data_IF_036600023556
#
_entry.id   IF_036600023556
#
_cell.length_a   1.000
_cell.length_b   1.000
_cell.length_c   1.000
_cell.angle_alpha   90.00
_cell.angle_beta   90.00
_cell.angle_gamma   90.00
#
_symmetry.space_group_name_H-M   'P 1'
#
loop_
_entity.id
_entity.type
_entity.pdbx_description
1 polymer ?
#
# COMPACT_ATOMS: atom_id res chain seq x y z
N UNK A 1 -0.53 -1.67 29.98
CA UNK A 1 -0.21 -0.49 28.64
C UNK A 1 -1.39 -0.62 27.91
N UNK A 2 -2.56 -0.13 27.68
CA UNK A 2 -3.79 -0.15 27.02
C UNK A 2 -3.14 -0.18 25.57
N UNK A 3 -2.94 -1.58 24.46
CA UNK A 3 -2.33 -1.09 23.62
C UNK A 3 -3.92 -0.77 22.61
N UNK A 4 -3.47 0.63 22.01
CA UNK A 4 -4.15 1.46 21.20
C UNK A 4 -4.48 0.63 20.24
N UNK A 5 -5.75 -0.13 19.75
CA UNK A 5 -6.39 -1.45 18.94
C UNK A 5 -6.10 -0.68 17.39
N UNK A 6 -5.05 -1.25 16.43
CA UNK A 6 -5.33 -0.61 15.06
C UNK A 6 -6.43 -0.56 14.50
N UNK A 7 -6.87 0.11 14.33
CA UNK A 7 -8.43 0.52 13.40
C UNK A 7 -7.54 -0.52 11.66
N UNK A 8 -8.34 -1.55 11.84
CA UNK A 8 -8.56 -2.41 10.54
C UNK A 8 -9.65 -2.14 9.52
N UNK A 9 -9.41 -1.92 8.65
CA UNK A 9 -10.77 -2.06 7.36
C UNK A 9 -10.82 -2.21 5.94
N UNK A 10 -11.62 -3.17 5.64
CA UNK A 10 -10.87 -3.61 4.54
C UNK A 10 -12.75 -3.48 3.60
N UNK A 11 -12.34 -2.68 2.61
CA UNK A 11 -13.73 -2.31 1.96
C UNK A 11 -13.70 -2.59 0.10
N UNK A 12 -14.41 -2.28 -0.57
CA UNK A 12 -14.24 -1.86 -2.18
C UNK A 12 -14.67 -0.88 -3.00
N UNK A 13 -13.99 -0.01 -3.57
CA UNK A 13 -14.24 0.58 -4.48
C UNK A 13 -15.11 0.35 -6.00
N UNK A 14 -15.92 0.67 -6.28
CA UNK A 14 -16.55 0.29 -7.87
C UNK A 14 -16.34 -1.32 -8.39
N UNK A 15 -16.37 -2.01 -7.41
CA UNK A 15 -16.42 -3.76 -7.28
C UNK A 15 -18.02 -4.13 -6.80
N UNK A 16 -18.20 -4.48 -7.85
CA UNK A 16 -19.99 -4.84 -7.91
C UNK A 16 -20.14 -6.41 -8.23
N UNK A 17 -20.60 -6.86 -7.14
CA UNK A 17 -20.74 -8.73 -6.90
C UNK A 17 -19.74 -9.43 -6.17
N UNK A 18 -18.86 -8.75 -5.51
CA UNK A 18 -17.65 -9.23 -4.92
C UNK A 18 -17.85 -9.58 -3.21
N UNK A 19 -19.07 -10.09 -3.30
CA UNK A 19 -19.42 -10.66 -1.46
C UNK A 19 -18.28 -11.50 -0.68
N UNK A 20 -18.61 -12.55 -1.62
CA UNK A 20 -17.31 -13.76 -1.38
C UNK A 20 -15.61 -13.00 -1.32
N UNK A 21 -15.49 -12.31 -2.36
CA UNK A 21 -13.87 -11.60 -2.15
C UNK A 21 -13.72 -10.98 -0.70
N UNK A 22 -14.53 -10.12 -0.85
CA UNK A 22 -14.40 -9.33 0.40
C UNK A 22 -14.40 -10.06 1.56
N UNK A 23 -15.32 -11.00 2.03
CA UNK A 23 -15.01 -11.94 2.80
C UNK A 23 -13.73 -12.51 3.34
N UNK A 24 -13.43 -13.19 2.10
CA UNK A 24 -12.23 -13.67 2.24
C UNK A 24 -11.22 -12.22 2.67
N UNK A 25 -10.93 -11.52 1.74
CA UNK A 25 -10.33 -10.41 1.50
C UNK A 25 -9.92 -10.00 3.69
N UNK A 26 -11.15 -9.66 4.42
CA UNK A 26 -11.09 -9.28 5.37
C UNK A 26 -10.38 -10.57 6.19
N UNK A 27 -10.93 -11.43 5.95
CA UNK A 27 -9.89 -12.51 7.07
C UNK A 27 -8.66 -12.64 6.68
N UNK A 28 -8.42 -12.97 5.57
CA UNK A 28 -6.93 -13.08 4.95
C UNK A 28 -5.96 -11.45 5.29
N UNK A 29 -6.93 -10.05 5.38
CA UNK A 29 -5.99 -9.02 6.30
C UNK A 29 -5.90 -9.08 7.68
N UNK A 30 -6.48 -9.38 8.35
CA UNK A 30 -7.04 -9.71 9.69
C UNK A 30 -5.39 -10.63 10.30
N UNK A 31 -5.33 -11.51 9.66
CA UNK A 31 -4.49 -12.54 9.93
C UNK A 31 -3.35 -12.14 9.67
N UNK A 32 -2.96 -11.31 7.96
CA UNK A 32 -1.51 -10.96 7.78
C UNK A 32 -1.00 -9.88 8.65
N UNK A 33 -2.14 -9.05 9.00
CA UNK A 33 -2.03 -7.97 10.11
C UNK A 33 -1.11 -8.56 11.12
N UNK A 34 -1.47 -9.43 11.92
CA UNK A 34 -0.80 -10.06 13.26
C UNK A 34 0.29 -11.02 12.76
N UNK A 35 0.67 -11.27 11.38
CA UNK A 35 1.75 -11.95 11.00
C UNK A 35 2.53 -11.16 11.12
N UNK A 36 2.80 -9.78 10.35
CA UNK A 36 3.46 -8.70 9.57
C UNK A 36 4.00 -7.76 11.30
N UNK A 37 3.01 -7.91 12.10
CA UNK A 37 3.02 -7.24 13.66
C UNK A 37 4.21 -7.89 14.02
N UNK A 38 4.22 -8.76 14.35
CA UNK A 38 4.98 -10.03 15.02
C UNK A 38 6.24 -10.01 14.29
N UNK A 39 6.72 -10.08 12.85
CA UNK A 39 7.75 -10.26 12.22
C UNK A 39 8.70 -9.07 11.83
N UNK A 40 7.98 -8.10 11.56
CA UNK A 40 8.42 -6.88 10.91
C UNK A 40 8.41 -5.52 11.75
N UNK A 41 9.81 -5.05 11.79
CA UNK A 41 9.98 -3.89 12.92
C UNK A 41 9.65 -3.02 12.70
N UNK A 42 8.60 -2.19 13.67
CA UNK A 42 8.26 -1.18 13.45
C UNK A 42 6.54 -1.20 14.32
N UNK A 43 5.70 -0.17 14.47
CA UNK A 43 4.63 -0.37 14.77
C UNK A 43 3.40 -0.64 13.97
N UNK A 44 2.48 -1.57 13.37
CA UNK A 44 1.28 -1.34 12.77
C UNK A 44 0.55 -0.14 12.71
N UNK A 45 0.32 0.58 11.60
CA UNK A 45 -0.75 1.98 11.75
C UNK A 45 -1.94 1.65 11.64
N UNK A 46 -2.82 2.45 11.42
CA UNK A 46 -4.26 2.39 10.93
C UNK A 46 -3.93 1.82 9.57
N UNK A 47 -4.77 0.65 9.38
CA UNK A 47 -4.86 0.65 7.80
C UNK A 47 -6.28 0.12 7.17
N UNK A 48 -6.28 0.75 5.94
CA UNK A 48 -7.24 0.96 5.37
C UNK A 48 -7.16 -0.02 4.26
N UNK A 49 -7.81 -0.77 4.10
CA UNK A 49 -7.70 -2.17 2.23
C UNK A 49 -9.09 -1.72 1.27
N UNK A 50 -8.67 -1.58 0.27
CA UNK A 50 -9.58 -0.77 -0.61
C UNK A 50 -9.53 -2.09 -1.84
N UNK A 51 -10.20 -2.82 -2.18
CA UNK A 51 -10.41 -3.73 -3.46
C UNK A 51 -10.67 -3.00 -4.62
N UNK A 52 -10.44 -3.22 -5.44
CA UNK A 52 -10.72 -2.48 -6.91
C UNK A 52 -10.35 -3.62 -7.94
N UNK A 53 -10.97 -3.22 -8.91
CA UNK A 53 -10.32 -3.53 -10.35
C UNK A 53 -9.15 -2.80 -10.53
N UNK A 54 -7.87 -3.07 -11.74
CA UNK A 54 -6.90 -2.46 -12.65
C UNK A 54 -8.07 -1.31 -13.03
N UNK A 55 -9.08 -1.02 -13.71
CA UNK A 55 -9.40 0.28 -14.37
C UNK A 55 -9.85 1.36 -13.45
N UNK A 56 -10.42 0.91 -12.24
CA UNK A 56 -10.28 1.99 -10.85
C UNK A 56 -9.20 2.43 -9.70
N UNK A 57 -8.28 1.36 -9.75
CA UNK A 57 -6.85 1.24 -8.92
C UNK A 57 -6.01 2.62 -9.13
N UNK A 58 -5.88 3.47 -10.28
CA UNK A 58 -5.16 4.70 -10.22
C UNK A 58 -6.00 5.73 -9.91
N UNK A 59 -7.21 5.79 -9.84
CA UNK A 59 -8.07 6.65 -9.15
C UNK A 59 -8.14 7.04 -7.91
N UNK A 60 -8.05 5.52 -7.02
CA UNK A 60 -8.33 5.55 -5.79
C UNK A 60 -6.89 5.72 -5.41
N UNK A 61 -5.48 5.67 -5.70
CA UNK A 61 -4.44 5.59 -5.02
C UNK A 61 -3.85 7.11 -5.71
N UNK A 62 -4.13 7.45 -6.68
CA UNK A 62 -3.76 9.33 -6.85
C UNK A 62 -4.49 10.08 -6.39
N UNK A 63 -5.75 10.03 -5.94
CA UNK A 63 -6.54 10.85 -4.58
C UNK A 63 -5.55 11.09 -3.49
N UNK A 64 -5.32 9.79 -2.89
CA UNK A 64 -4.67 9.77 -1.72
C UNK A 64 -3.42 10.58 -1.55
N UNK A 65 -2.49 10.01 -2.79
CA UNK A 65 -1.34 10.64 -2.78
C UNK A 65 -1.78 12.09 -3.04
N UNK A 66 -2.27 12.28 -3.34
CA UNK A 66 -2.69 13.84 -4.00
C UNK A 66 -2.79 14.75 -2.57
N UNK A 67 -3.75 14.46 -1.79
CA UNK A 67 -3.99 14.70 -0.80
C UNK A 67 -3.07 14.43 0.66
N UNK A 68 -2.39 13.46 0.71
CA UNK A 68 -1.17 13.25 1.62
C UNK A 68 -0.03 14.00 1.08
N UNK A 69 0.28 14.97 -0.05
CA UNK A 69 1.22 15.51 -0.99
C UNK A 69 1.23 16.62 -0.35
N UNK A 70 -0.50 17.00 -0.12
CA UNK A 70 -0.87 18.48 -0.42
C UNK A 70 -1.31 19.38 -1.72
N UNK A 71 -1.24 18.43 -2.82
CA UNK A 71 -1.07 18.71 -4.18
C UNK A 71 -2.44 19.20 -4.31
N UNK A 72 -2.90 20.76 -4.86
CA UNK A 72 -3.98 21.06 -5.19
C UNK A 72 -4.17 20.93 -7.32
N UNK A 73 -3.01 21.37 -7.96
CA UNK A 73 -3.00 21.57 -9.30
C UNK A 73 -3.46 20.67 -9.85
N UNK A 74 -4.82 20.82 -10.43
CA UNK A 74 -5.44 19.35 -11.79
C UNK A 74 -4.79 19.18 -12.54
N UNK A 75 -3.76 20.29 -13.10
CA UNK A 75 -2.44 20.18 -14.09
C UNK A 75 -1.75 18.75 -14.07
N UNK A 76 -1.64 18.89 -12.72
CA UNK A 76 -0.23 18.23 -11.86
C UNK A 76 -1.18 16.66 -11.88
N UNK A 77 -2.45 17.00 -11.22
CA UNK A 77 -3.22 15.80 -11.09
C UNK A 77 -3.34 14.83 -12.27
N UNK A 78 -3.69 15.11 -13.03
CA UNK A 78 -4.53 14.90 -14.53
C UNK A 78 -3.28 14.39 -15.29
N UNK A 79 -1.88 14.93 -14.79
CA UNK A 79 -0.57 13.98 -15.35
C UNK A 79 -0.09 12.94 -14.44
N UNK A 80 -0.07 12.55 -13.40
CA UNK A 80 -0.29 11.61 -12.56
C UNK A 80 -1.06 11.06 -12.64
N UNK A 81 -2.25 10.92 -13.17
CA UNK A 81 -3.55 10.15 -12.90
C UNK A 81 -3.05 9.33 -14.49
N UNK A 82 -3.17 9.61 -15.47
CA UNK A 82 -2.46 9.66 -16.97
C UNK A 82 -1.04 8.87 -16.71
N UNK A 83 -0.34 8.67 -15.83
CA UNK A 83 0.88 8.25 -15.73
C UNK A 83 0.64 6.87 -14.61
N UNK A 84 -0.05 6.72 -14.10
CA UNK A 84 -0.61 5.49 -13.01
C UNK A 84 -1.40 4.86 -13.54
N UNK A 85 -2.34 5.19 -14.65
CA UNK A 85 -3.31 4.59 -15.56
C UNK A 85 -2.37 3.43 -16.38
N UNK A 86 -1.18 3.83 -17.03
CA UNK A 86 -0.21 3.31 -17.55
C UNK A 86 0.42 2.00 -17.07
N UNK A 87 0.37 2.09 -15.53
CA UNK A 87 1.08 1.69 -14.81
C UNK A 87 0.32 0.14 -14.33
N UNK A 88 -1.00 0.70 -14.49
CA UNK A 88 -1.98 -0.10 -13.42
C UNK A 88 -2.01 -1.73 -13.50
N UNK A 89 -2.29 -2.07 -15.13
CA UNK A 89 -1.93 -3.32 -15.45
C UNK A 89 -1.19 -4.31 -14.94
N UNK A 90 -0.05 -3.68 -14.43
CA UNK A 90 1.37 -4.30 -13.85
C UNK A 90 1.56 -4.00 -12.10
N UNK A 91 0.23 -3.03 -11.59
CA UNK A 91 0.31 -2.78 -10.36
C UNK A 91 -0.66 -4.33 -9.78
N UNK A 92 -0.34 -4.83 -8.76
CA UNK A 92 -1.32 -6.04 -8.05
C UNK A 92 -1.48 -5.19 -6.88
N UNK A 93 -1.03 -4.19 -5.38
CA UNK A 93 -1.55 -3.68 -5.10
C UNK A 93 -0.23 -1.91 -4.83
N UNK A 94 -0.86 -1.43 -4.12
CA UNK A 94 0.29 -0.51 -3.21
C UNK A 94 -0.47 0.25 -2.07
N UNK A 95 0.93 0.64 -1.02
CA UNK A 95 0.75 0.92 -0.01
C UNK A 95 0.82 2.84 0.23
N UNK A 96 -0.12 3.56 0.77
CA UNK A 96 0.13 5.06 0.54
C UNK A 96 -0.03 5.90 1.87
N UNK A 97 0.45 6.16 2.41
CA UNK A 97 0.94 6.76 3.55
C UNK A 97 -0.68 7.92 3.55
N UNK A 98 -0.90 7.91 4.61
CA UNK A 98 -1.93 9.09 4.79
C UNK A 98 -1.89 10.30 5.28
N UNK A 99 -2.43 11.46 5.44
CA UNK A 99 -2.36 12.41 6.24
C UNK A 99 -2.23 11.96 7.78
N UNK A 100 -3.16 11.54 8.42
CA UNK A 100 -3.40 11.07 9.72
C UNK A 100 -2.51 10.03 10.26
N UNK A 101 -1.62 9.96 9.53
CA UNK A 101 -0.06 8.89 10.11
C UNK A 101 -1.20 7.15 9.79
N UNK A 102 -2.64 7.13 8.79
CA UNK A 102 -2.61 5.71 8.78
C UNK A 102 -1.78 5.34 7.23
N UNK A 103 -2.80 3.99 6.83
CA UNK A 103 -1.91 4.00 5.46
C UNK A 103 -3.07 3.26 4.74
N UNK A 104 -3.50 3.67 3.60
CA UNK A 104 -4.47 3.48 2.20
C UNK A 104 -3.53 2.20 1.76
N UNK A 105 -3.96 0.74 1.67
CA UNK A 105 -3.23 -0.07 0.69
C UNK A 105 -4.54 -0.44 -0.14
N UNK A 106 -4.15 0.01 -1.80
CA UNK A 106 -5.43 0.01 -2.72
C UNK A 106 -4.73 -1.63 -3.66
N UNK A 107 -5.46 -2.62 -3.69
CA UNK A 107 -5.46 -3.61 -4.16
C UNK A 107 -6.30 -4.24 -5.55
N UNK A 108 -5.61 -4.35 -6.81
CA UNK A 108 -6.21 -4.91 -7.58
C UNK A 108 -6.48 -6.33 -7.95
N UNK A 109 -7.63 -6.94 -7.37
CA UNK A 109 -8.45 -7.96 -7.57
C UNK A 109 -8.16 -8.83 -8.66
N UNK A 110 -8.25 -8.10 -10.13
CA UNK A 110 -7.95 -8.91 -11.10
C UNK A 110 -6.81 -9.68 -11.64
N UNK A 111 -5.20 -8.95 -11.00
CA UNK A 111 -4.42 -9.74 -10.03
C UNK A 111 -3.92 -11.15 -9.70
N UNK A 112 -5.30 -11.23 -8.87
CA UNK A 112 -5.02 -12.48 -8.00
C UNK A 112 -6.09 -13.47 -8.45
N UNK A 113 -5.68 -14.32 -9.00
CA UNK A 113 -6.39 -15.29 -9.67
C UNK A 113 -7.02 -16.48 -7.85
N UNK A 114 -6.41 -16.72 -6.91
CA UNK A 114 -6.55 -17.15 -6.10
C UNK A 114 -5.87 -16.37 -4.72
N UNK A 115 -6.20 -17.39 -3.36
CA UNK A 115 -6.02 -16.94 -2.12
C UNK A 115 -4.76 -16.73 -1.88
N UNK A 116 -3.73 -17.35 -2.76
CA UNK A 116 -2.43 -17.23 -2.26
C UNK A 116 -1.42 -16.16 -2.84
N UNK A 117 -1.64 -15.91 -3.96
CA UNK A 117 -1.48 -14.90 -4.76
C UNK A 117 -1.37 -13.55 -4.14
N UNK A 118 -3.27 -13.17 -3.51
CA UNK A 118 -3.48 -12.24 -2.64
C UNK A 118 -3.27 -11.89 -1.50
N UNK A 119 -2.52 -13.21 -0.68
CA UNK A 119 -1.99 -13.28 0.91
C UNK A 119 -0.33 -12.86 0.12
N UNK A 120 0.11 -13.12 -0.76
CA UNK A 120 1.84 -12.37 -0.80
C UNK A 120 1.71 -10.66 -1.05
N UNK A 121 0.55 -10.32 -2.08
CA UNK A 121 0.69 -9.14 -1.85
C UNK A 121 -0.22 -8.32 -1.03
N UNK A 122 -0.62 -8.94 0.09
CA UNK A 122 -1.12 -8.11 1.06
C UNK A 122 -0.13 -7.90 2.39
N UNK A 123 0.55 -9.01 2.72
CA UNK A 123 2.27 -9.47 3.31
C UNK A 123 2.86 -8.55 2.57
N UNK A 124 3.13 -8.04 1.32
CA UNK A 124 3.86 -7.53 0.71
C UNK A 124 3.64 -5.56 1.43
N UNK A 125 2.49 -5.11 0.87
CA UNK A 125 1.93 -4.14 1.15
C UNK A 125 1.74 -3.93 2.64
N UNK A 126 1.43 -4.47 3.52
CA UNK A 126 1.40 -4.59 4.74
C UNK A 126 3.01 -4.32 5.74
N UNK A 127 4.20 -4.82 4.96
CA UNK A 127 5.58 -4.69 5.24
C UNK A 127 5.69 -2.98 4.67
N UNK A 128 5.51 -2.31 4.07
CA UNK A 128 5.33 -1.01 3.42
C UNK A 128 4.82 -0.16 4.65
N UNK A 129 3.27 -0.74 4.85
CA UNK A 129 2.58 -0.04 5.99
C UNK A 129 3.43 0.05 7.26
N UNK A 130 3.93 -1.18 7.73
CA UNK A 130 5.09 -1.34 8.82
C UNK A 130 6.19 -0.43 8.41
N UNK A 131 6.49 -0.51 7.57
CA UNK A 131 8.37 0.75 7.20
C UNK A 131 7.47 2.46 7.76
N UNK A 132 6.36 2.50 7.36
CA UNK A 132 6.08 4.25 7.35
C UNK A 132 5.80 4.73 8.99
N UNK A 133 5.48 3.34 9.49
CA UNK A 133 5.96 3.82 11.23
C UNK A 133 7.23 4.01 11.64
N UNK A 134 8.08 3.69 10.82
CA UNK A 134 9.53 3.62 11.25
C UNK A 134 9.93 5.15 11.11
N UNK A 135 10.71 5.68 12.04
CA UNK A 135 11.55 7.02 12.40
C UNK A 135 11.92 7.86 11.19
N UNK A 136 11.11 8.76 10.17
CA UNK A 136 11.39 9.66 9.79
C UNK A 136 11.15 8.80 8.19
N UNK A 137 10.70 7.83 8.37
CA UNK A 137 10.16 6.87 6.85
C UNK A 137 8.84 7.46 6.17
N UNK A 138 8.06 7.51 7.08
CA UNK A 138 6.80 8.72 6.15
C UNK A 138 7.16 9.91 5.82
N UNK A 139 8.03 10.52 6.52
CA UNK A 139 8.07 11.71 6.52
C UNK A 139 9.16 12.11 5.14
N UNK A 140 10.34 11.19 4.81
CA UNK A 140 10.80 10.87 3.34
C UNK A 140 9.79 10.83 2.55
N UNK A 141 8.76 9.48 2.74
CA UNK A 141 7.85 8.95 1.83
C UNK A 141 6.82 10.61 1.12
N UNK A 142 6.22 11.17 1.87
CA UNK A 142 6.02 12.31 1.98
C UNK A 142 6.75 13.25 0.76
N UNK A 143 7.89 13.75 1.74
CA UNK A 143 8.74 14.33 0.75
C UNK A 143 8.92 14.30 -0.46
N UNK A 144 9.16 12.62 -0.83
CA UNK A 144 9.35 12.25 -2.33
C UNK A 144 8.22 12.34 -3.40
N UNK A 145 7.03 12.05 -2.76
CA UNK A 145 5.40 12.22 -3.39
C UNK A 145 5.51 13.46 -3.70
N UNK A 146 5.80 14.83 -2.97
CA UNK A 146 5.65 16.44 -2.98
C UNK A 146 6.63 16.62 -4.17
N UNK A 147 7.66 16.03 -4.04
CA UNK A 147 8.61 16.02 -5.31
C UNK A 147 7.98 15.40 -6.65
N UNK A 148 7.69 14.36 -6.56
CA UNK A 148 6.85 13.64 -7.77
C UNK A 148 6.01 14.58 -8.16
N UNK A 149 5.11 14.84 -7.42
CA UNK A 149 4.18 15.95 -7.33
C UNK A 149 4.38 17.38 -8.23
N UNK A 150 6.03 17.61 -7.98
CA UNK A 150 6.10 18.90 -8.39
C UNK A 150 5.81 20.05 -7.01
N UNK A 151 5.14 19.52 -6.01
CA UNK A 151 4.71 20.61 -4.87
C UNK A 151 5.80 21.46 -3.82
N UNK A 152 7.04 20.37 -4.24
CA UNK A 152 8.02 21.03 -2.91
C UNK A 152 9.60 19.72 -3.78
N UNK A 153 10.24 20.57 -3.94
CA UNK A 153 11.13 20.39 -4.84
C UNK A 153 12.33 19.68 -4.07
N UNK A 154 12.95 18.29 -3.84
CA UNK A 154 14.35 17.99 -3.40
C UNK A 154 15.56 18.24 -4.04
N UNK A 155 16.29 18.21 -3.50
CA UNK A 155 17.74 18.31 -4.18
C UNK A 155 17.72 16.83 -4.90
N UNK A 156 18.91 17.23 -6.02
CA UNK A 156 19.65 15.71 -6.64
C UNK A 156 20.32 14.85 -5.82
N UNK A 157 21.02 15.01 -4.37
CA UNK A 157 21.23 14.80 -3.46
C UNK A 157 20.37 14.12 -2.48
N UNK A 158 19.26 14.49 -2.11
CA UNK A 158 18.25 14.29 -1.04
C UNK A 158 17.46 13.38 -2.14
N UNK A 159 17.02 13.37 -3.67
CA UNK A 159 16.48 12.45 -4.39
C UNK A 159 16.95 11.04 -4.41
N UNK A 160 18.32 10.83 -4.95
CA UNK A 160 18.95 9.47 -4.73
C UNK A 160 18.85 9.54 -3.73
N UNK A 161 19.42 9.27 -2.55
CA UNK A 161 19.09 8.99 -1.24
C UNK A 161 17.84 8.38 -0.81
N UNK A 162 16.51 9.08 -1.52
CA UNK A 162 15.24 8.65 -1.45
C UNK A 162 15.12 7.62 -1.90
N UNK A 163 15.78 7.34 -3.63
CA UNK A 163 15.55 6.09 -4.06
C UNK A 163 16.35 5.14 -3.43
N UNK A 164 17.43 5.15 -3.26
CA UNK A 164 18.23 4.22 -2.31
C UNK A 164 17.17 3.72 -0.96
N UNK A 165 16.67 4.64 -0.53
CA UNK A 165 16.05 3.77 0.50
C UNK A 165 14.87 2.97 -0.01
N UNK A 166 13.92 3.40 -0.62
CA UNK A 166 13.21 2.94 -1.29
C UNK A 166 13.35 1.41 -1.93
N UNK A 167 14.73 1.70 -2.53
CA UNK A 167 15.64 -0.14 -3.03
C UNK A 167 15.18 -0.82 -1.55
N UNK A 168 15.76 -0.73 -1.00
CA UNK A 168 16.07 -1.29 0.37
C UNK A 168 14.73 -1.52 1.24
N UNK A 169 14.21 -0.76 1.31
CA UNK A 169 12.35 -1.25 1.67
C UNK A 169 11.82 -2.01 0.81
N UNK A 170 11.73 -2.30 -0.54
CA UNK A 170 11.10 -2.69 -1.49
C UNK A 170 11.70 -4.17 -1.36
N UNK A 171 13.43 -4.44 -1.26
CA UNK A 171 14.15 -5.55 -1.21
C UNK A 171 13.29 -6.22 0.27
N UNK A 172 13.26 -5.36 1.47
CA UNK A 172 12.80 -6.14 2.69
C UNK A 172 11.11 -6.32 2.82
N UNK A 173 10.66 -5.78 1.87
CA UNK A 173 9.35 -6.49 1.22
C UNK A 173 9.29 -7.52 0.63
N UNK A 174 9.83 -7.88 -0.15
CA UNK A 174 10.22 -9.14 -0.84
C UNK A 174 10.64 -10.06 -0.13
N UNK A 175 11.45 -9.94 0.76
CA UNK A 175 12.37 -10.77 1.83
C UNK A 175 11.19 -11.06 2.68
N UNK A 176 9.79 -10.74 2.79
CA UNK A 176 8.88 -10.86 3.71
C UNK A 176 8.05 -11.67 3.17
N UNK A 177 7.66 -11.44 1.85
CA UNK A 177 6.29 -12.25 0.99
C UNK A 177 6.67 -13.68 1.55
N UNK A 178 7.72 -14.67 1.56
CA UNK A 178 7.72 -16.39 2.84
C UNK A 178 6.42 -16.27 3.85
N UNK A 179 6.15 -14.85 4.94
CA UNK A 179 5.03 -15.03 5.28
C UNK A 179 3.95 -14.93 5.32
N UNK A 180 3.63 -15.44 3.66
CA UNK A 180 2.25 -15.39 2.96
C UNK A 180 1.94 -16.95 3.09
N UNK A 181 2.77 -17.64 3.44
CA UNK A 181 2.55 -19.22 3.41
C UNK A 181 2.25 -19.96 4.78
N UNK A 182 2.14 -18.66 5.82
CA UNK A 182 1.38 -18.72 6.94
C UNK A 182 -0.12 -18.72 7.26
N UNK A 183 -0.74 -17.49 5.95
CA UNK A 183 -2.40 -17.41 5.50
C UNK A 183 -2.42 -18.30 4.67
N UNK A 184 -2.37 -18.80 3.91
CA UNK A 184 -2.58 -19.83 2.76
C UNK A 184 -1.69 -20.94 2.93
N UNK A 185 -2.22 -22.36 3.41
CA UNK A 185 -1.24 -23.18 2.94
C UNK A 185 -1.00 -23.97 1.97
N UNK A 186 0.31 -24.55 1.88
CA UNK A 186 1.19 -24.69 0.43
C UNK A 186 0.10 -25.24 -0.27
N UNK A 187 -0.66 -26.46 0.51
CA UNK A 187 -1.50 -27.18 -0.07
C UNK A 187 -2.79 -26.59 -1.13
N UNK A 188 -2.98 -25.35 -0.78
CA UNK A 188 -4.21 -24.63 -1.23
C UNK A 188 -3.76 -23.60 -2.57
N UNK A 189 -2.55 -23.60 -2.89
CA UNK A 189 -2.05 -23.18 -4.12
C UNK A 189 -2.16 -23.44 -5.30
#
# INVERSE_FOLDING_TARGET
>A
MNGDVVKLTVSTHKLFGYRSTLRTAKRLTEEAVRIVERAVAGRMPDVQVVLTSERHLPEVATAAEWETAGCTDKRVQARALRAAKKLARDTAGRAIPLADGGVLIVVNVDQHPNEATFAITLVHELVHAMQTSRKGVRDRLVAGLRHDLGVEKQSRRQYREHERCLDAEEKEAYGAEYLAGRLVPASAA
#
